data_IF_749698282827
#
_entry.id   IF_749698282827
#
_cell.length_a   1.000
_cell.length_b   1.000
_cell.length_c   1.000
_cell.angle_alpha   90.00
_cell.angle_beta   90.00
_cell.angle_gamma   90.00
#
_symmetry.space_group_name_H-M   'P 1'
#
loop_
_entity.id
_entity.type
_entity.pdbx_description
1 polymer ?
#
# COMPACT_ATOMS: atom_id res chain seq x y z
N UNK A 1 -18.77 7.74 -3.87
CA UNK A 1 -18.58 6.45 -2.75
C UNK A 1 -19.01 5.64 -2.66
N UNK A 2 -20.55 5.26 -2.34
CA UNK A 2 -21.41 4.44 -2.40
C UNK A 2 -21.14 3.04 -3.34
N UNK A 3 -20.63 3.24 -4.53
CA UNK A 3 -20.54 2.54 -5.62
C UNK A 3 -18.91 1.50 -5.45
N UNK A 4 -18.08 2.43 -4.86
CA UNK A 4 -16.85 2.20 -4.44
C UNK A 4 -16.67 1.08 -3.36
N UNK A 5 -17.36 1.54 -2.19
CA UNK A 5 -17.45 0.80 -0.80
C UNK A 5 -18.23 0.00 -1.01
N UNK A 6 -19.34 -0.32 -2.17
CA UNK A 6 -19.68 -2.03 -2.53
C UNK A 6 -18.56 -2.70 -2.89
N UNK A 7 -18.08 -2.18 -3.90
CA UNK A 7 -16.91 -3.03 -4.79
C UNK A 7 -15.60 -3.58 -3.13
N UNK A 8 -15.35 -2.84 -3.07
CA UNK A 8 -14.07 -2.97 -1.84
C UNK A 8 -14.70 -4.16 -0.84
N UNK A 9 -16.18 -4.12 -0.49
CA UNK A 9 -17.03 -4.66 0.44
C UNK A 9 -16.77 -6.01 -0.14
N UNK A 10 -17.26 -6.22 -1.50
CA UNK A 10 -17.69 -7.59 -2.21
C UNK A 10 -16.02 -8.54 -2.58
N UNK A 11 -14.86 -7.31 -2.53
CA UNK A 11 -13.68 -7.79 -2.57
C UNK A 11 -13.04 -8.75 -1.62
N UNK A 12 -13.67 -7.58 -0.17
CA UNK A 12 -12.96 -8.46 0.99
C UNK A 12 -13.71 -9.39 1.42
N UNK A 13 -14.97 -10.11 0.90
CA UNK A 13 -15.34 -10.99 1.03
C UNK A 13 -15.32 -12.31 0.28
N UNK A 14 -14.64 -11.73 -1.05
CA UNK A 14 -14.52 -12.66 -1.99
C UNK A 14 -13.31 -13.53 -1.90
N UNK A 15 -12.82 -12.56 -1.68
CA UNK A 15 -10.73 -12.83 -1.51
C UNK A 15 -10.47 -13.34 -0.11
N UNK A 16 -11.40 -12.63 1.19
CA UNK A 16 -11.05 -13.16 2.13
C UNK A 16 -9.56 -12.29 2.66
N UNK A 17 -10.30 -11.03 2.44
CA UNK A 17 -8.85 -9.93 2.55
C UNK A 17 -8.75 -9.49 3.95
N UNK A 18 -10.06 -9.68 4.83
CA UNK A 18 -9.82 -8.79 6.18
C UNK A 18 -10.66 -10.00 7.26
N UNK A 19 -9.76 -10.07 8.12
CA UNK A 19 -11.01 -11.41 9.23
C UNK A 19 -10.62 -10.49 10.48
N UNK A 20 -11.54 -10.34 11.71
CA UNK A 20 -11.99 -9.62 12.39
C UNK A 20 -10.56 -10.02 13.60
N UNK A 21 -10.21 -8.96 14.24
CA UNK A 21 -9.31 -8.84 15.44
C UNK A 21 -7.98 -8.14 14.23
N UNK A 22 -7.57 -7.61 12.66
CA UNK A 22 -6.42 -7.44 11.94
C UNK A 22 -6.26 -6.25 12.33
N UNK A 23 -5.06 -6.30 11.71
CA UNK A 23 -4.28 -5.18 12.31
C UNK A 23 -3.19 -4.33 10.82
N UNK A 24 -4.27 -3.53 10.00
CA UNK A 24 -3.82 -3.25 8.35
C UNK A 24 -3.37 -1.77 8.24
N UNK A 25 -1.91 -1.91 7.86
CA UNK A 25 -1.04 -1.13 7.69
C UNK A 25 -1.72 -0.15 5.91
N UNK A 26 -1.76 0.78 6.11
CA UNK A 26 -2.70 1.04 4.96
C UNK A 26 -1.15 1.81 4.28
N UNK A 27 -0.85 1.73 2.85
CA UNK A 27 0.71 2.12 2.17
C UNK A 27 -0.11 3.26 1.52
N UNK A 28 0.28 4.63 1.94
CA UNK A 28 -0.32 5.79 1.65
C UNK A 28 0.94 6.69 0.86
N UNK A 29 0.60 6.49 -0.55
CA UNK A 29 1.64 7.57 -1.70
C UNK A 29 1.10 8.90 -1.90
N UNK A 30 0.37 9.19 -1.28
CA UNK A 30 -0.30 10.54 -1.64
C UNK A 30 -1.10 10.73 -2.59
N UNK A 31 -0.99 9.79 -3.65
CA UNK A 31 -1.92 9.51 -4.71
C UNK A 31 -3.54 9.54 -4.41
N UNK A 32 -4.35 9.73 -5.53
CA UNK A 32 -5.84 9.16 -5.16
C UNK A 32 -5.97 8.35 -4.84
N UNK A 33 -5.53 6.87 -5.56
CA UNK A 33 -6.21 5.70 -5.21
C UNK A 33 -6.08 5.27 -3.78
N UNK A 34 -4.93 5.70 -3.45
CA UNK A 34 -4.53 5.01 -2.15
C UNK A 34 -5.21 5.76 -1.11
N UNK A 35 -5.88 7.09 -1.26
CA UNK A 35 -6.57 8.02 -0.33
C UNK A 35 -8.06 7.65 -0.85
N UNK A 36 -8.23 6.92 -1.42
CA UNK A 36 -9.89 6.43 -1.94
C UNK A 36 -9.79 5.05 -0.93
N UNK A 37 -8.76 4.31 -0.97
CA UNK A 37 -8.31 3.10 -0.18
C UNK A 37 -8.52 3.49 1.44
N UNK A 38 -7.06 4.24 1.78
CA UNK A 38 -7.81 4.63 3.06
C UNK A 38 -8.77 5.37 3.53
N UNK A 39 -9.72 6.26 2.80
CA UNK A 39 -11.36 6.26 3.06
C UNK A 39 -12.17 5.62 3.06
N UNK A 40 -12.30 4.64 2.22
CA UNK A 40 -12.99 3.33 1.91
C UNK A 40 -12.52 2.30 2.92
N UNK A 41 -11.44 1.72 3.59
CA UNK A 41 -11.14 0.99 4.45
C UNK A 41 -12.13 1.85 5.79
N UNK A 42 -11.78 3.01 5.83
CA UNK A 42 -12.02 3.92 7.22
C UNK A 42 -13.76 3.66 7.27
N UNK A 43 -14.16 4.01 6.18
CA UNK A 43 -16.03 4.03 6.13
C UNK A 43 -16.47 2.93 6.51
N UNK A 44 -15.96 1.56 5.73
CA UNK A 44 -16.56 -0.08 5.29
C UNK A 44 -16.49 -0.63 7.06
N UNK A 45 -15.23 -0.09 7.83
CA UNK A 45 -15.21 -0.73 9.49
C UNK A 45 -16.48 -0.36 10.41
N UNK A 46 -17.15 0.56 10.01
CA UNK A 46 -18.41 0.72 10.41
C UNK A 46 -19.72 0.13 10.29
N UNK A 47 -19.46 -0.82 9.41
CA UNK A 47 -20.98 -1.16 8.88
C UNK A 47 -20.51 -2.58 8.54
N UNK A 48 -19.10 -3.10 7.67
CA UNK A 48 -19.21 -3.97 7.51
C UNK A 48 -19.31 -5.39 8.44
N UNK A 49 -19.11 -5.71 9.70
CA UNK A 49 -19.08 -6.33 10.64
C UNK A 49 -18.04 -7.11 10.86
N UNK A 50 -17.05 -6.78 10.57
CA UNK A 50 -15.70 -6.91 10.72
C UNK A 50 -15.00 -6.15 11.80
N UNK A 51 -14.59 -6.22 12.42
CA UNK A 51 -13.70 -5.21 13.40
C UNK A 51 -12.03 -5.55 13.45
N UNK A 52 -11.70 -4.03 12.92
CA UNK A 52 -9.98 -4.24 12.56
C UNK A 52 -9.65 -2.85 12.90
N UNK A 53 -8.15 -2.78 13.08
CA UNK A 53 -6.82 -1.31 13.13
C UNK A 53 -7.19 -1.34 11.92
N UNK A 54 -6.75 0.25 11.96
CA UNK A 54 -6.34 1.04 10.67
C UNK A 54 -4.92 1.81 11.15
N UNK A 55 -4.14 1.90 9.97
CA UNK A 55 -2.39 2.15 10.69
C UNK A 55 -2.10 3.20 9.01
N UNK A 56 -2.49 4.05 8.42
CA UNK A 56 -1.37 4.55 7.63
C UNK A 56 -0.08 4.98 7.34
N UNK A 57 0.72 4.40 6.74
CA UNK A 57 2.20 4.49 6.51
C UNK A 57 2.52 5.38 4.69
N UNK A 58 3.30 6.29 5.09
CA UNK A 58 3.97 7.00 4.14
C UNK A 58 5.49 6.94 4.12
N UNK A 59 6.23 6.46 2.91
CA UNK A 59 7.28 6.04 2.66
C UNK A 59 7.72 7.62 2.16
N UNK A 60 8.96 8.49 2.50
CA UNK A 60 9.27 9.44 2.30
C UNK A 60 10.40 9.12 1.50
N UNK A 61 11.25 9.23 0.39
CA UNK A 61 12.18 8.69 -0.51
C UNK A 61 12.96 9.43 -0.21
N UNK A 62 12.62 10.94 0.12
CA UNK A 62 13.47 11.98 0.28
C UNK A 62 14.51 12.33 -0.88
N UNK A 63 14.04 11.95 -2.26
CA UNK A 63 14.69 12.77 -3.58
C UNK A 63 14.95 14.32 -3.37
N UNK A 64 16.32 13.87 -3.69
CA UNK A 64 17.38 15.42 -4.05
C UNK A 64 17.21 15.79 -2.20
N UNK A 65 17.39 15.17 -1.42
CA UNK A 65 17.49 14.87 0.08
C UNK A 65 16.21 15.95 0.89
N UNK A 66 15.12 16.36 -0.20
CA UNK A 66 14.09 17.12 0.51
C UNK A 66 13.27 16.25 0.92
N UNK A 67 12.53 16.48 1.70
CA UNK A 67 11.28 16.29 2.84
C UNK A 67 10.58 16.19 1.94
N UNK A 68 8.93 15.35 1.93
CA UNK A 68 7.62 15.54 1.17
C UNK A 68 7.06 16.55 2.10
N UNK A 69 5.78 17.12 1.43
CA UNK A 69 4.73 17.57 2.58
C UNK A 69 3.77 16.84 2.77
N UNK A 70 3.65 16.36 3.42
CA UNK A 70 2.32 15.53 4.11
C UNK A 70 1.44 15.70 4.65
N UNK A 71 1.16 16.50 5.17
CA UNK A 71 0.41 17.21 5.99
C UNK A 71 -0.84 16.93 5.79
N UNK A 72 -1.29 17.40 4.33
CA UNK A 72 -2.83 17.58 3.63
C UNK A 72 -3.28 15.64 4.10
N UNK A 73 -2.30 14.39 4.11
CA UNK A 73 -2.71 13.13 4.23
C UNK A 73 -2.99 12.88 5.97
N UNK A 74 -2.47 13.80 7.02
CA UNK A 74 -1.57 13.68 8.00
C UNK A 74 -3.40 14.27 8.68
N UNK A 75 -3.52 15.47 8.16
CA UNK A 75 -4.98 15.92 8.14
C UNK A 75 -6.28 14.92 8.17
N UNK A 76 -6.30 14.27 7.04
CA UNK A 76 -6.94 13.24 6.61
C UNK A 76 -6.66 11.96 7.26
N UNK A 77 -5.89 11.50 7.89
CA UNK A 77 -5.75 10.37 9.03
C UNK A 77 -6.46 11.04 10.48
N UNK A 78 -5.87 11.98 11.23
CA UNK A 78 -6.75 12.37 12.21
C UNK A 78 -8.17 12.65 11.79
N UNK A 79 -8.59 12.56 10.72
CA UNK A 79 -9.81 13.35 10.46
C UNK A 79 -10.70 12.14 10.58
N UNK A 80 -9.86 11.07 10.57
CA UNK A 80 -10.74 9.65 10.25
C UNK A 80 -10.20 8.32 11.62
N UNK A 81 -9.62 9.08 12.48
CA UNK A 81 -9.21 8.37 13.80
C UNK A 81 -8.13 7.38 13.56
N UNK A 82 -7.61 7.02 12.33
CA UNK A 82 -6.06 6.71 12.11
C UNK A 82 -4.52 6.96 12.22
N UNK A 83 -3.82 6.33 13.10
CA UNK A 83 -2.45 6.39 13.84
C UNK A 83 -2.08 6.72 12.30
N UNK A 84 -0.96 7.68 12.34
CA UNK A 84 -0.48 8.04 10.75
C UNK A 84 0.96 8.14 10.49
N UNK A 85 1.96 7.46 10.03
CA UNK A 85 3.48 7.15 10.22
C UNK A 85 4.17 7.66 9.01
N UNK A 86 4.64 8.76 9.16
CA UNK A 86 5.77 8.85 7.86
C UNK A 86 7.38 7.93 7.83
N UNK A 87 7.69 7.73 7.43
CA UNK A 87 9.03 6.56 7.27
C UNK A 87 9.77 7.50 6.15
N UNK A 88 11.03 8.22 6.90
CA UNK A 88 12.11 9.02 6.03
C UNK A 88 12.91 7.76 5.73
N UNK A 89 13.15 7.84 4.30
CA UNK A 89 14.24 6.93 3.77
C UNK A 89 15.37 7.32 2.84
N UNK A 90 16.34 6.41 2.95
CA UNK A 90 17.36 7.03 1.75
C UNK A 90 17.24 6.19 0.32
N UNK A 91 16.08 5.73 0.30
CA UNK A 91 15.60 5.26 -1.38
C UNK A 91 16.10 5.67 -2.44
N UNK A 92 15.89 7.35 -2.15
CA UNK A 92 16.25 8.38 -3.34
C UNK A 92 17.41 8.55 -3.82
N UNK A 93 18.21 8.46 -2.40
CA UNK A 93 19.66 8.82 -2.73
C UNK A 93 20.16 7.24 -3.31
N UNK A 94 20.13 6.48 -2.51
CA UNK A 94 20.63 5.02 -3.10
C UNK A 94 20.21 4.77 -4.37
N UNK A 95 19.04 4.83 -4.82
CA UNK A 95 19.09 4.73 -6.54
C UNK A 95 19.24 5.37 -7.34
N UNK A 96 19.55 6.79 -7.41
CA UNK A 96 19.69 7.69 -8.34
C UNK A 96 20.99 8.26 -7.77
N UNK A 97 21.68 8.86 -6.97
CA UNK A 97 23.04 8.64 -6.48
C UNK A 97 24.22 8.05 -6.37
N UNK A 98 23.84 7.31 -5.74
CA UNK A 98 24.93 5.78 -5.47
C UNK A 98 25.12 4.77 -6.74
N UNK A 99 23.46 4.34 -6.83
CA UNK A 99 24.08 2.75 -7.83
C UNK A 99 23.43 2.93 -9.31
N UNK A 100 23.05 4.33 -9.24
CA UNK A 100 22.73 4.62 -10.68
C UNK A 100 22.70 3.55 -11.68
N UNK A 101 21.71 2.43 -11.33
CA UNK A 101 21.09 1.32 -12.41
C UNK A 101 20.48 1.55 -13.29
N UNK A 102 20.55 0.80 -14.95
CA UNK A 102 19.74 1.35 -15.67
C UNK A 102 18.38 1.13 -15.48
N UNK A 103 17.34 0.36 -13.88
CA UNK A 103 16.62 0.05 -13.94
C UNK A 103 15.89 0.74 -12.80
N UNK A 104 16.37 1.91 -12.07
CA UNK A 104 16.22 2.20 -10.82
C UNK A 104 14.56 2.55 -10.37
N UNK A 105 13.72 2.19 -11.34
CA UNK A 105 12.32 2.51 -10.53
C UNK A 105 12.15 1.13 -10.61
N UNK A 106 12.61 0.01 -10.76
CA UNK A 106 12.58 -1.58 -10.29
C UNK A 106 12.83 -1.82 -8.84
N UNK A 107 14.00 -0.83 -8.45
CA UNK A 107 14.85 -0.75 -7.47
C UNK A 107 14.32 -0.28 -6.49
N UNK A 108 14.43 0.74 -6.69
CA UNK A 108 13.20 2.08 -5.95
C UNK A 108 11.80 1.27 -5.49
N UNK A 109 11.33 0.44 -6.34
CA UNK A 109 9.91 -0.32 -6.05
C UNK A 109 9.79 -0.95 -4.85
N UNK A 110 11.64 -2.28 -5.04
CA UNK A 110 11.87 -3.51 -4.22
C UNK A 110 12.10 -2.64 -2.89
N UNK A 111 12.55 -1.62 -2.89
CA UNK A 111 13.07 -1.19 -1.56
C UNK A 111 12.03 -0.43 -0.95
N UNK A 112 11.19 -0.08 -1.69
CA UNK A 112 9.64 1.06 -1.16
C UNK A 112 8.52 -0.04 -0.25
N UNK A 113 8.68 -1.39 -0.98
CA UNK A 113 7.94 -2.90 -0.83
C UNK A 113 8.52 -3.31 0.65
N UNK A 114 9.92 -3.27 0.56
CA UNK A 114 10.54 -3.88 1.67
C UNK A 114 10.48 -2.86 3.02
N UNK A 115 10.77 -1.68 2.97
CA UNK A 115 10.96 -0.36 4.13
C UNK A 115 9.12 -0.65 4.36
N UNK A 116 8.08 -0.81 3.85
CA UNK A 116 6.73 -0.68 3.82
C UNK A 116 6.36 -1.99 4.99
N UNK A 117 6.87 -3.13 4.51
CA UNK A 117 6.75 -4.28 5.09
C UNK A 117 7.38 -4.13 6.49
N UNK A 118 8.55 -4.04 6.96
CA UNK A 118 9.19 -3.17 7.68
C UNK A 118 8.55 -2.37 8.79
N UNK A 119 8.06 -1.08 8.27
CA UNK A 119 7.38 -0.31 9.31
C UNK A 119 5.71 -1.22 9.53
N UNK A 120 5.01 -1.86 8.74
CA UNK A 120 4.20 -2.11 8.75
C UNK A 120 4.16 -3.14 10.35
N UNK A 121 4.82 -4.03 10.39
CA UNK A 121 5.59 -5.03 11.54
C UNK A 121 6.30 -4.01 12.41
N UNK A 122 6.54 -3.50 12.80
CA UNK A 122 7.11 -2.37 13.53
C UNK A 122 5.91 -1.34 14.61
N UNK A 123 4.97 -1.17 13.45
CA UNK A 123 3.10 -0.58 14.50
C UNK A 123 2.40 -1.49 14.38
N UNK A 124 3.13 -3.31 14.62
CA UNK A 124 2.18 -4.41 15.11
C UNK A 124 1.05 -4.38 14.08
N UNK A 125 1.50 -4.34 12.73
CA UNK A 125 0.05 -4.71 11.56
C UNK A 125 0.61 -6.47 11.16
N UNK A 126 -0.32 -6.55 10.49
CA UNK A 126 -0.30 -8.40 10.29
C UNK A 126 -0.73 -8.18 9.01
N UNK A 127 -1.16 -7.31 8.40
CA UNK A 127 -2.22 -7.14 7.04
C UNK A 127 -1.38 -5.58 6.36
N UNK A 128 -0.86 -5.60 5.36
CA UNK A 128 -0.75 -4.17 3.81
C UNK A 128 -2.04 -4.51 3.67
N UNK A 129 -2.13 -2.97 3.04
CA UNK A 129 -3.58 -2.79 1.83
C UNK A 129 -2.93 -1.75 1.07
N UNK A 130 -2.93 -1.82 -0.23
CA UNK A 130 -2.19 -1.41 -1.50
C UNK A 130 -3.24 -0.70 -2.61
N UNK A 131 -3.21 0.73 -2.85
CA UNK A 131 -4.03 1.15 -3.77
C UNK A 131 -4.08 0.47 -5.12
N UNK A 132 -3.78 -0.41 -5.63
CA UNK A 132 -3.44 -1.14 -6.77
C UNK A 132 -5.45 -1.62 -7.00
N UNK A 133 -5.92 -1.27 -8.11
CA UNK A 133 -7.00 -1.45 -8.59
C UNK A 133 -7.56 -2.69 -9.90
N UNK A 134 -7.93 -2.83 -10.76
CA UNK A 134 -8.45 -3.70 -11.73
C UNK A 134 -7.46 -3.36 -13.12
N UNK A 135 -7.30 -2.34 -13.50
CA UNK A 135 -6.64 -1.72 -14.59
C UNK A 135 -5.11 -2.00 -14.38
N UNK A 136 -4.10 -2.07 -13.04
CA UNK A 136 -3.18 -2.11 -12.69
C UNK A 136 -3.01 -3.66 -12.97
N UNK A 137 -3.46 -4.88 -12.62
CA UNK A 137 -3.94 -6.18 -13.14
C UNK A 137 -3.59 -6.40 -14.17
N UNK A 138 -3.98 -5.86 -15.25
CA UNK A 138 -4.43 -5.53 -16.33
C UNK A 138 -3.03 -5.59 -17.18
N UNK A 139 -2.91 -4.48 -16.62
CA UNK A 139 -1.30 -3.31 -17.31
C UNK A 139 -0.15 -3.88 -17.17
N UNK A 140 -0.59 -4.85 -15.64
CA UNK A 140 0.83 -5.59 -15.82
C UNK A 140 0.58 -7.13 -16.22
N UNK A 141 -0.54 -7.51 -16.42
CA UNK A 141 -0.93 -8.68 -17.41
C UNK A 141 -0.40 -8.26 -18.86
N UNK A 142 -0.57 -7.03 -19.83
CA UNK A 142 -0.15 -7.12 -21.07
C UNK A 142 1.43 -7.00 -20.93
N UNK A 143 2.01 -5.78 -19.98
CA UNK A 143 3.53 -5.70 -19.81
C UNK A 143 4.18 -6.80 -19.87
N UNK A 144 3.64 -8.07 -19.04
CA UNK A 144 4.12 -9.20 -18.68
C UNK A 144 4.36 -10.14 -20.27
N UNK A 145 3.30 -10.17 -20.75
CA UNK A 145 3.29 -10.88 -22.31
C UNK A 145 3.80 -10.21 -23.48
N UNK A 146 3.92 -8.91 -23.67
CA UNK A 146 4.63 -8.16 -24.48
C UNK A 146 5.82 -8.25 -24.18
N UNK A 147 6.35 -7.81 -22.73
CA UNK A 147 7.93 -7.38 -22.54
C UNK A 147 8.62 -8.86 -22.09
N UNK A 148 7.66 -9.37 -21.62
CA UNK A 148 8.82 -10.99 -20.62
C UNK A 148 7.92 -12.10 -21.52
N UNK A 149 7.18 -12.13 -21.96
CA UNK A 149 6.35 -13.50 -22.42
C UNK A 149 6.09 -14.21 -21.81
N UNK A 150 5.48 -13.61 -20.67
CA UNK A 150 5.01 -14.44 -19.47
C UNK A 150 3.35 -14.13 -19.34
N UNK A 151 2.81 -15.22 -18.99
CA UNK A 151 1.15 -14.83 -18.04
C UNK A 151 1.55 -14.89 -17.39
N UNK A 152 1.46 -13.49 -16.70
CA UNK A 152 1.19 -13.51 -15.09
C UNK A 152 0.51 -11.86 -14.81
N UNK A 153 0.18 -12.12 -13.28
CA UNK A 153 -0.31 -10.85 -13.13
C UNK A 153 0.27 -10.63 -11.02
N UNK A 154 -0.22 -10.12 -10.76
CA UNK A 154 -0.24 -10.20 -9.40
C UNK A 154 -1.79 -10.81 -8.64
N UNK A 155 -1.58 -11.44 -7.58
CA UNK A 155 -3.08 -11.47 -6.95
C UNK A 155 -3.33 -10.54 -5.61
N UNK A 156 -4.50 -10.69 -5.97
CA UNK A 156 -5.42 -9.56 -5.23
C UNK A 156 -5.05 -9.97 -3.16
N UNK A 157 -4.16 -11.07 -2.94
CA UNK A 157 -4.05 -11.84 -2.12
C UNK A 157 -2.58 -12.41 -1.89
N UNK A 158 -1.46 -11.87 -1.48
CA UNK A 158 -0.71 -12.90 -1.41
C UNK A 158 0.24 -12.13 0.71
N UNK A 159 1.09 -13.61 0.75
CA UNK A 159 1.68 -14.25 1.83
C UNK A 159 2.93 -14.13 1.85
N UNK A 160 3.69 -13.34 2.50
CA UNK A 160 5.14 -12.96 2.73
C UNK A 160 5.81 -13.89 3.79
N UNK A 161 5.64 -15.20 3.58
CA UNK A 161 6.53 -16.07 4.46
C UNK A 161 7.57 -15.61 5.66
N UNK A 162 8.35 -14.97 5.22
CA UNK A 162 9.81 -14.06 5.63
C UNK A 162 9.32 -13.53 6.26
N UNK A 163 8.18 -12.66 6.21
CA UNK A 163 8.00 -11.63 7.02
C UNK A 163 6.82 -11.99 7.66
N UNK A 164 6.31 -12.85 7.60
CA UNK A 164 4.89 -12.92 8.55
C UNK A 164 4.24 -11.83 8.43
N UNK A 165 3.73 -11.44 6.80
CA UNK A 165 2.61 -10.82 6.53
C UNK A 165 1.66 -10.73 5.18
N UNK A 166 0.48 -10.56 5.44
CA UNK A 166 -0.35 -10.19 4.09
C UNK A 166 -0.42 -8.86 3.22
N UNK A 167 -0.26 -9.35 2.33
CA UNK A 167 -0.27 -7.64 1.50
C UNK A 167 -0.96 -7.92 -0.24
#
# INVERSE_FOLDING_TARGET
MQKILGYMRKAIQEFDLISDGDSIAVGISGGKDSLVLLNGLALLRRFIGIDYRLVGITLDPQFKGTPGDFSSVAGLCSGLDIKYHIIQTHIGEIVFDIRKEENPCSLCARMRRGALHDAAKQYGCNKIALGHHYNDAIETFIMNLFNEGRIGCFSPKSYLSRKDITS
#
